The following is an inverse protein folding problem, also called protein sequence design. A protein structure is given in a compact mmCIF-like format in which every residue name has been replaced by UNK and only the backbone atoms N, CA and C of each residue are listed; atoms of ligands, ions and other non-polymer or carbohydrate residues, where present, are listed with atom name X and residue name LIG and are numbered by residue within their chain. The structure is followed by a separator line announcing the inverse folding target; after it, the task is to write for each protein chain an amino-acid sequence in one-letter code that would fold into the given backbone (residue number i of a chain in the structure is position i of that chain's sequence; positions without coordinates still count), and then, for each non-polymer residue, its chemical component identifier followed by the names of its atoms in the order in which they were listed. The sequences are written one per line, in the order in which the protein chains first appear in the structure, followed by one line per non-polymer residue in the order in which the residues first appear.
data_IF_340050273175
#
_entry.id   IF_340050273175
#
_cell.length_a   1.000
_cell.length_b   1.000
_cell.length_c   1.000
_cell.angle_alpha   90.00
_cell.angle_beta   90.00
_cell.angle_gamma   90.00
#
_symmetry.space_group_name_H-M   'P 1'
#
loop_
_entity.id
_entity.type
_entity.pdbx_description
1 polymer ?
#
# COMPACT_ATOMS: atom_id res chain seq x y z
N UNK A 1 28.16 6.89 -11.27
CA UNK A 1 28.41 5.51 -11.46
C UNK A 1 26.91 5.20 -10.34
N UNK A 2 25.81 4.69 -11.34
CA UNK A 2 24.19 4.39 -10.52
C UNK A 2 25.02 2.99 -9.85
N UNK A 3 25.08 2.63 -8.36
CA UNK A 3 25.32 1.61 -7.57
C UNK A 3 24.56 0.18 -8.19
N UNK A 4 25.44 -1.25 -8.11
CA UNK A 4 24.37 -2.29 -8.43
C UNK A 4 23.54 -2.15 -7.35
N UNK A 5 23.31 -1.92 -6.14
CA UNK A 5 21.66 -1.93 -5.49
C UNK A 5 20.92 -1.03 -5.76
N UNK A 6 21.42 0.38 -6.75
CA UNK A 6 19.65 0.51 -7.08
C UNK A 6 19.09 -0.34 -7.82
N UNK A 7 19.32 -0.90 -8.81
CA UNK A 7 19.25 -2.18 -9.67
C UNK A 7 18.31 -3.48 -8.93
N UNK A 8 18.72 -3.90 -8.04
CA UNK A 8 18.29 -4.93 -7.57
C UNK A 8 17.48 -4.02 -6.48
N UNK A 9 17.24 -3.26 -5.41
CA UNK A 9 16.36 -2.91 -5.28
C UNK A 9 14.93 -2.24 -5.99
N UNK A 10 15.16 -1.68 -7.03
CA UNK A 10 14.36 -1.21 -8.59
C UNK A 10 13.58 -3.14 -8.59
N UNK A 11 14.65 -3.92 -8.95
CA UNK A 11 13.96 -4.97 -9.30
C UNK A 11 13.44 -5.86 -8.23
N UNK A 12 13.65 -5.85 -6.67
CA UNK A 12 12.72 -6.04 -5.78
C UNK A 12 10.91 -5.42 -5.59
N UNK A 13 11.42 -4.20 -5.81
CA UNK A 13 10.20 -3.29 -5.96
C UNK A 13 9.29 -3.92 -6.78
N UNK A 14 9.43 -4.11 -8.15
CA UNK A 14 8.76 -4.35 -8.97
C UNK A 14 8.57 -5.48 -9.29
N UNK A 15 9.20 -6.92 -8.72
CA UNK A 15 9.21 -7.97 -8.48
C UNK A 15 8.00 -8.21 -7.03
N UNK A 16 7.75 -7.76 -6.19
CA UNK A 16 7.22 -7.33 -4.82
C UNK A 16 6.12 -6.81 -5.34
N UNK A 17 5.58 -5.86 -6.19
CA UNK A 17 4.35 -5.44 -6.31
C UNK A 17 3.81 -5.86 -7.91
N UNK A 18 4.72 -5.63 -8.67
CA UNK A 18 4.47 -6.41 -9.98
C UNK A 18 4.11 -8.14 -9.89
N UNK A 19 4.31 -8.60 -9.39
CA UNK A 19 4.15 -10.60 -9.36
C UNK A 19 3.70 -11.05 -7.86
N UNK A 20 4.90 -10.42 -6.76
CA UNK A 20 4.40 -10.94 -5.57
C UNK A 20 2.76 -10.78 -4.65
N UNK A 21 2.18 -9.24 -4.89
CA UNK A 21 1.20 -8.66 -4.06
C UNK A 21 0.12 -9.12 -4.83
N UNK A 22 -0.06 -8.98 -6.53
CA UNK A 22 -1.32 -9.09 -7.19
C UNK A 22 -1.72 -10.81 -6.88
N UNK A 23 -0.59 -11.95 -6.79
CA UNK A 23 -0.96 -13.16 -6.58
C UNK A 23 -1.49 -13.62 -5.42
N UNK A 24 -0.84 -12.57 -4.15
CA UNK A 24 -1.60 -12.75 -2.46
C UNK A 24 -2.82 -11.97 -2.29
N UNK A 25 -3.42 -11.00 -3.20
CA UNK A 25 -4.29 -10.84 -3.60
C UNK A 25 -5.17 -11.43 -4.01
N UNK A 26 -5.11 -12.38 -5.44
CA UNK A 26 -5.60 -13.35 -5.59
C UNK A 26 -5.98 -14.19 -4.85
N UNK A 27 -4.73 -15.16 -4.39
CA UNK A 27 -4.75 -15.97 -3.49
C UNK A 27 -5.91 -15.90 -2.31
N UNK A 28 -5.94 -14.49 -1.29
CA UNK A 28 -7.07 -14.15 -0.61
C UNK A 28 -8.53 -13.95 -1.03
N UNK A 29 -8.61 -13.70 -2.12
CA UNK A 29 -9.68 -13.98 -2.43
C UNK A 29 -10.19 -15.31 -3.32
N UNK A 30 -9.64 -16.09 -3.76
CA UNK A 30 -10.19 -17.83 -3.96
C UNK A 30 -10.32 -17.93 -2.54
N UNK A 31 -9.88 -17.98 -1.50
CA UNK A 31 -10.27 -18.36 0.08
C UNK A 31 -11.64 -18.17 0.37
N UNK A 32 -12.14 -16.94 0.11
CA UNK A 32 -13.15 -16.28 0.40
C UNK A 32 -14.37 -16.58 -0.29
N UNK A 33 -13.75 -16.72 -1.76
CA UNK A 33 -14.77 -17.30 -2.69
C UNK A 33 -15.09 -18.78 -2.73
N UNK A 34 -14.15 -19.23 -2.30
CA UNK A 34 -14.34 -20.57 -1.87
C UNK A 34 -15.51 -20.77 -0.82
N UNK A 35 -15.80 -20.01 0.07
CA UNK A 35 -17.00 -20.13 0.87
C UNK A 35 -18.38 -19.62 0.65
N UNK A 36 -18.29 -18.74 -0.49
CA UNK A 36 -19.22 -17.83 -0.86
C UNK A 36 -19.64 -18.56 -2.13
N UNK A 37 -19.33 -18.74 -3.05
CA UNK A 37 -19.53 -19.30 -4.82
C UNK A 37 -18.99 -20.57 -4.88
N UNK A 38 -18.06 -21.17 -4.06
CA UNK A 38 -18.14 -22.32 -4.43
C UNK A 38 -17.44 -22.83 -5.67
N UNK A 39 -18.05 -23.63 -6.76
CA UNK A 39 -16.73 -23.90 -8.22
C UNK A 39 -16.89 -23.20 -8.99
N UNK A 40 -17.81 -21.63 -8.87
CA UNK A 40 -18.19 -20.57 -9.83
C UNK A 40 -16.60 -19.10 -9.50
N UNK A 41 -15.99 -19.56 -8.60
CA UNK A 41 -14.58 -19.08 -8.31
C UNK A 41 -13.33 -19.07 -9.22
N UNK A 42 -13.74 -20.54 -9.86
CA UNK A 42 -12.06 -20.39 -10.57
C UNK A 42 -12.82 -19.67 -11.73
N UNK A 43 -13.81 -19.43 -12.53
CA UNK A 43 -14.29 -18.55 -13.39
C UNK A 43 -14.12 -17.13 -13.18
N UNK A 44 -14.40 -16.75 -12.02
CA UNK A 44 -14.37 -15.81 -11.57
C UNK A 44 -13.04 -15.08 -11.07
N UNK A 45 -12.12 -15.80 -10.89
CA UNK A 45 -10.28 -15.24 -10.57
C UNK A 45 -10.10 -15.40 -11.90
N UNK A 46 -10.25 -16.37 -13.28
CA UNK A 46 -9.76 -16.08 -14.39
C UNK A 46 -10.24 -14.58 -15.30
N UNK A 47 -11.42 -14.33 -14.91
CA UNK A 47 -12.43 -12.93 -14.91
C UNK A 47 -11.30 -11.98 -14.70
N UNK A 48 -11.28 -12.06 -13.43
CA UNK A 48 -10.36 -10.98 -12.94
C UNK A 48 -8.87 -10.50 -13.40
N UNK A 49 -8.55 -11.80 -13.77
CA UNK A 49 -6.92 -12.06 -14.48
C UNK A 49 -6.73 -11.35 -15.69
N UNK A 50 -8.09 -11.65 -16.55
CA UNK A 50 -8.22 -11.35 -18.00
C UNK A 50 -8.41 -9.67 -17.89
N UNK A 51 -9.28 -9.75 -16.96
CA UNK A 51 -9.90 -7.84 -17.22
C UNK A 51 -8.49 -6.80 -16.60
N UNK A 52 -7.74 -7.76 -15.92
CA UNK A 52 -6.27 -7.26 -14.91
C UNK A 52 -5.84 -6.61 -16.16
N UNK A 53 -5.29 -7.80 -17.12
CA UNK A 53 -4.67 -7.48 -17.98
C UNK A 53 -5.14 -6.71 -19.03
N UNK A 54 -6.08 -6.83 -19.40
CA UNK A 54 -6.83 -5.22 -20.10
C UNK A 54 -6.74 -4.18 -19.82
N UNK A 55 -6.98 -4.06 -18.51
CA UNK A 55 -6.76 -2.59 -17.91
C UNK A 55 -5.19 -2.17 -18.23
N UNK A 56 -3.95 -3.13 -17.57
CA UNK A 56 -2.88 -2.98 -17.65
C UNK A 56 -2.36 -2.49 -19.16
N UNK A 57 -2.79 -3.80 -20.10
CA UNK A 57 -2.92 -2.84 -21.78
C UNK A 57 -3.12 -1.67 -21.90
N UNK A 58 -4.49 -0.80 -20.92
CA UNK A 58 -4.59 0.26 -21.66
C UNK A 58 -3.91 1.40 -21.03
N UNK A 59 -3.71 0.78 -19.79
CA UNK A 59 -2.38 2.08 -19.33
C UNK A 59 -1.20 2.45 -19.42
N UNK A 60 -1.01 1.22 -20.16
CA UNK A 60 0.45 0.56 -20.40
C UNK A 60 1.56 2.71 -20.91
N UNK A 61 0.94 3.42 -20.68
CA UNK A 61 1.61 4.65 -21.06
C UNK A 61 2.03 5.59 -19.51
N UNK A 62 1.14 4.82 -18.36
CA UNK A 62 1.21 5.62 -17.42
C UNK A 62 2.88 5.52 -16.32
N UNK A 63 3.34 4.12 -16.30
CA UNK A 63 4.57 3.93 -15.90
C UNK A 63 5.33 4.31 -16.56
N UNK A 64 6.50 4.83 -15.93
CA UNK A 64 7.48 6.09 -15.85
C UNK A 64 8.92 5.40 -15.89
N UNK A 65 8.72 4.28 -15.07
CA UNK A 65 9.94 2.99 -14.89
C UNK A 65 9.49 1.59 -14.25
N UNK A 66 10.43 0.66 -14.01
CA UNK A 66 9.99 -0.58 -13.56
C UNK A 66 8.81 -0.70 -12.31
N UNK A 67 9.18 0.18 -11.41
CA UNK A 67 8.28 0.03 -10.18
C UNK A 67 7.05 -0.02 -10.57
N UNK A 68 6.59 1.66 -10.75
CA UNK A 68 5.11 2.23 -11.39
C UNK A 68 4.81 1.22 -12.52
N UNK A 69 5.50 0.13 -13.53
CA UNK A 69 4.76 -0.66 -13.79
C UNK A 69 4.42 -1.81 -13.17
N UNK A 70 5.48 -2.12 -11.91
CA UNK A 70 4.99 -3.41 -10.57
C UNK A 70 3.62 -2.46 -10.24
N UNK A 71 3.39 -1.34 -10.36
CA UNK A 71 2.02 -0.57 -9.65
C UNK A 71 0.89 -0.99 -9.98
N UNK A 72 1.32 -0.38 -11.37
CA UNK A 72 -0.26 -0.78 -12.24
C UNK A 72 -0.58 -2.06 -12.51
N UNK A 73 0.40 -2.77 -12.75
CA UNK A 73 -0.31 -4.75 -12.16
C UNK A 73 -1.03 -5.02 -11.00
N UNK A 74 -0.26 -4.39 -9.88
CA UNK A 74 -1.52 -4.71 -8.68
C UNK A 74 -2.99 -3.26 -8.95
N UNK A 75 -2.74 -2.44 -9.29
CA UNK A 75 -4.13 -1.31 -9.16
C UNK A 75 -4.73 -2.11 -10.22
N UNK A 76 -4.11 -2.39 -11.70
CA UNK A 76 -5.03 -3.03 -12.36
C UNK A 76 -6.46 -4.57 -12.47
N UNK A 77 -5.07 -5.39 -11.06
CA UNK A 77 -5.44 -6.48 -10.75
C UNK A 77 -6.68 -6.29 -9.47
N UNK A 78 -6.66 -4.85 -8.53
CA UNK A 78 -7.31 -4.11 -7.62
C UNK A 78 -9.24 -3.84 -8.73
N UNK A 79 -8.72 -2.98 -9.76
CA UNK A 79 -9.88 -2.58 -10.46
C UNK A 79 -11.08 -3.81 -10.71
N UNK A 80 -10.05 -4.36 -11.72
CA UNK A 80 -10.48 -5.69 -12.40
C UNK A 80 -11.22 -6.86 -11.22
N UNK A 81 -10.63 -6.54 -9.55
CA UNK A 81 -11.38 -7.38 -8.38
C UNK A 81 -12.61 -6.72 -8.13
N UNK A 82 -12.56 -5.57 -8.14
CA UNK A 82 -13.72 -4.55 -7.77
C UNK A 82 -14.79 -4.90 -8.96
N UNK A 83 -14.58 -4.39 -10.22
CA UNK A 83 -15.68 -4.62 -11.31
C UNK A 83 -16.18 -6.34 -11.36
N UNK A 84 -15.33 -7.27 -10.97
CA UNK A 84 -16.07 -8.72 -11.22
C UNK A 84 -16.61 -9.21 -9.89
N UNK A 85 -16.48 -8.64 -8.60
CA UNK A 85 -16.92 -8.58 -7.65
C UNK A 85 -17.98 -7.99 -7.06
N UNK A 86 -18.33 -6.95 -7.36
CA UNK A 86 -19.57 -5.94 -7.19
C UNK A 86 -20.74 -6.52 -7.37
N UNK A 87 -20.74 -7.49 -8.49
CA UNK A 87 -22.26 -8.29 -8.62
C UNK A 87 -22.27 -9.10 -7.46
N UNK A 88 -21.40 -9.62 -7.10
CA UNK A 88 -21.18 -11.30 -5.81
C UNK A 88 -21.43 -10.39 -5.10
N UNK A 89 -21.20 -8.63 -4.40
CA UNK A 89 -21.59 -8.42 -3.37
C UNK A 89 -22.82 -7.03 -3.66
N UNK A 90 -24.05 -7.96 -4.31
CA UNK A 90 -25.22 -7.23 -4.44
C UNK A 90 -25.47 -5.77 -5.17
N UNK A 91 -24.14 -5.72 -5.94
CA UNK A 91 -23.70 -4.30 -6.20
C UNK A 91 -23.62 -3.74 -5.52
N UNK A 92 -23.06 -3.65 -4.50
CA UNK A 92 -22.90 -2.46 -3.14
C UNK A 92 -21.74 -2.04 -3.14
N UNK A 93 -21.20 -1.20 -3.63
CA UNK A 93 -19.93 -0.53 -4.00
C UNK A 93 -19.02 -0.50 -2.54
N UNK A 94 -19.30 -0.21 -1.09
CA UNK A 94 -18.89 0.14 0.17
C UNK A 94 -18.35 -1.28 0.75
N UNK A 95 -19.16 -2.16 0.14
CA UNK A 95 -19.26 -3.73 1.05
C UNK A 95 -17.66 -4.10 0.26
N UNK A 96 -17.55 -4.10 -0.73
CA UNK A 96 -17.04 -4.40 -1.66
C UNK A 96 -15.45 -3.67 -2.26
N UNK A 97 -15.27 -2.17 -1.88
CA UNK A 97 -14.24 -1.66 -1.02
C UNK A 97 -13.34 -2.08 0.25
N UNK A 98 -14.19 -2.59 1.17
CA UNK A 98 -14.05 -2.95 2.35
C UNK A 98 -13.37 -4.38 2.71
N UNK A 99 -14.08 -5.09 1.68
CA UNK A 99 -13.76 -6.29 1.60
C UNK A 99 -12.03 -6.75 0.61
N UNK A 100 -11.75 -5.67 -0.43
CA UNK A 100 -10.91 -5.67 -0.90
C UNK A 100 -9.78 -4.59 -0.04
N UNK A 101 -10.10 -3.53 0.40
CA UNK A 101 -9.32 -3.04 1.93
C UNK A 101 -8.60 -4.41 2.92
N UNK A 102 -9.26 -5.44 3.26
CA UNK A 102 -9.15 -6.33 3.98
C UNK A 102 -7.84 -7.29 3.54
N UNK A 103 -7.72 -7.58 1.79
CA UNK A 103 -7.28 -8.03 1.69
C UNK A 103 -6.03 -7.55 1.16
N UNK A 104 -5.95 -6.59 0.20
CA UNK A 104 -4.52 -5.90 0.81
C UNK A 104 -4.03 -5.29 1.73
N UNK A 105 -4.57 -5.13 2.57
CA UNK A 105 -4.10 -5.16 3.90
C UNK A 105 -3.53 -5.98 4.93
N UNK A 106 -3.88 -7.35 4.51
CA UNK A 106 -3.22 -8.62 4.89
C UNK A 106 -1.97 -8.91 4.38
N UNK A 107 -1.64 -8.04 3.14
CA UNK A 107 -0.66 -8.75 1.96
C UNK A 107 0.44 -7.90 2.39
N UNK A 108 1.50 -8.92 2.90
CA UNK A 108 2.83 -8.82 3.61
C UNK A 108 3.15 -8.02 5.10
N UNK A 109 1.69 -8.00 5.98
CA UNK A 109 1.32 -7.48 7.23
C UNK A 109 2.70 -7.47 8.41
N UNK A 110 2.81 -9.34 7.98
CA UNK A 110 3.60 -10.04 8.97
C UNK A 110 5.40 -9.40 8.97
N UNK A 111 5.75 -9.54 7.21
CA UNK A 111 7.24 -9.02 7.07
C UNK A 111 7.26 -7.64 7.61
N UNK A 112 6.30 -6.84 7.62
CA UNK A 112 6.25 -5.31 7.96
C UNK A 112 6.53 -5.30 10.00
N UNK A 113 5.63 -6.00 10.69
CA UNK A 113 5.98 -6.13 12.06
C UNK A 113 7.14 -6.52 12.30
N UNK A 114 7.37 -7.35 11.75
CA UNK A 114 8.88 -7.88 12.22
C UNK A 114 9.53 -6.91 12.09
N UNK A 115 10.06 -6.24 10.87
CA UNK A 115 11.26 -5.42 10.61
C UNK A 115 10.88 -4.20 11.58
N UNK A 116 10.13 -3.54 11.77
CA UNK A 116 9.82 -2.51 12.38
C UNK A 116 9.84 -2.57 14.00
N UNK A 117 9.19 -3.72 14.31
CA UNK A 117 9.84 -4.56 16.27
C UNK A 117 10.81 -3.98 15.99
N UNK A 118 11.75 -4.90 15.27
CA UNK A 118 13.47 -5.12 15.12
C UNK A 118 14.10 -3.46 15.10
N UNK A 119 13.47 -2.87 14.23
CA UNK A 119 13.85 -0.85 14.21
C UNK A 119 13.69 -0.77 15.41
N UNK A 120 12.78 -0.82 16.05
CA UNK A 120 11.79 -0.12 17.47
C UNK A 120 13.08 -0.16 18.64
N UNK A 121 13.60 -1.47 18.70
CA UNK A 121 14.62 -1.67 19.50
C UNK A 121 16.23 -1.43 19.78
N UNK A 122 16.19 -0.49 18.77
CA UNK A 122 17.57 0.35 18.27
C UNK A 122 17.85 1.47 19.45
N UNK A 123 18.70 1.55 19.56
CA UNK A 123 19.25 2.99 19.89
C UNK A 123 18.82 3.97 18.75
N UNK A 124 18.12 5.27 19.54
CA UNK A 124 17.75 5.80 18.41
C UNK A 124 16.87 5.39 17.45
N UNK A 125 15.68 4.88 17.90
CA UNK A 125 14.51 4.49 17.33
C UNK A 125 13.76 5.58 15.90
N UNK A 126 13.92 6.35 16.23
CA UNK A 126 13.36 7.72 15.26
C UNK A 126 14.42 7.67 14.43
N UNK A 127 15.37 8.21 14.70
CA UNK A 127 16.86 8.12 13.79
C UNK A 127 16.92 6.79 12.25
N UNK A 128 16.64 5.58 13.01
CA UNK A 128 16.72 4.75 12.64
C UNK A 128 15.64 4.12 11.66
N UNK A 129 14.35 4.50 11.89
CA UNK A 129 12.98 4.53 11.09
C UNK A 129 13.26 5.69 9.92
N UNK A 130 13.44 6.66 10.36
CA UNK A 130 13.67 8.00 9.42
C UNK A 130 15.02 7.33 8.47
N UNK A 131 15.77 6.82 8.68
CA UNK A 131 16.82 6.44 7.77
C UNK A 131 16.69 5.12 6.93
N UNK A 132 15.51 3.84 7.66
CA UNK A 132 14.89 3.12 6.54
C UNK A 132 13.39 3.86 5.93
N UNK A 133 13.16 4.84 6.14
CA UNK A 133 11.71 4.95 5.51
C UNK A 133 12.41 5.98 3.92
N UNK A 134 13.97 6.95 4.36
CA UNK A 134 14.20 7.51 3.01
C UNK A 134 15.43 6.57 2.19
N UNK A 135 15.28 5.85 2.82
CA UNK A 135 16.09 4.53 2.08
C UNK A 135 15.09 3.26 0.80
N UNK A 136 14.09 3.34 1.85
CA UNK A 136 12.84 2.79 1.31
C UNK A 136 11.98 3.35 0.31
N UNK A 137 11.97 5.46 0.26
CA UNK A 137 11.05 5.85 -0.39
C UNK A 137 11.53 5.62 -2.27
N UNK A 138 12.42 5.31 -2.47
CA UNK A 138 12.92 5.05 -3.78
C UNK A 138 12.40 3.73 -4.61
N UNK A 139 12.20 3.11 -3.61
CA UNK A 139 11.17 1.44 -4.57
C UNK A 139 10.14 2.12 -4.52
N UNK A 140 9.34 3.47 -4.51
CA UNK A 140 8.21 3.10 -5.10
C UNK A 140 8.28 3.75 -6.89
N UNK A 141 9.73 4.26 -7.09
CA UNK A 141 10.11 4.87 -8.34
C UNK A 141 9.86 6.01 -8.33
N UNK A 142 10.15 6.89 -9.41
CA UNK A 142 10.16 7.85 -9.99
C UNK A 142 8.52 8.84 -9.97
N UNK A 143 7.81 7.62 -10.20
CA UNK A 143 6.02 8.20 -10.62
C UNK A 143 5.79 8.87 -8.92
N UNK A 144 6.25 8.40 -7.63
CA UNK A 144 5.37 8.64 -6.35
C UNK A 144 6.73 10.29 -6.75
N UNK A 145 6.31 10.88 -5.50
CA UNK A 145 6.94 12.36 -5.41
C UNK A 145 6.92 12.10 -3.69
N UNK A 146 7.56 11.76 -3.01
CA UNK A 146 7.53 11.81 -1.87
C UNK A 146 9.02 12.75 -0.87
N UNK A 147 8.28 13.81 -0.43
CA UNK A 147 9.25 14.69 0.28
C UNK A 147 9.23 13.76 1.96
N UNK A 148 10.06 14.35 2.33
CA UNK A 148 11.21 14.14 3.76
C UNK A 148 11.05 14.94 4.60
N UNK A 149 10.58 15.58 5.81
CA UNK A 149 10.88 16.53 6.39
C UNK A 149 11.32 16.14 8.28
N UNK A 150 12.51 16.89 8.69
CA UNK A 150 12.50 16.49 9.91
C UNK A 150 12.19 17.93 11.00
N UNK A 151 10.57 18.21 11.41
CA UNK A 151 10.49 19.00 11.52
C UNK A 151 10.16 19.64 13.22
N UNK A 152 11.23 18.35 13.87
CA UNK A 152 11.71 18.80 15.27
C UNK A 152 12.71 17.40 15.41
N UNK A 153 13.33 17.52 16.60
CA UNK A 153 13.99 16.42 17.37
C UNK A 153 13.15 15.02 17.57
N UNK A 154 12.58 15.16 17.58
CA UNK A 154 10.93 14.09 18.35
C UNK A 154 10.14 14.10 17.29
N UNK A 155 10.08 14.41 16.08
CA UNK A 155 9.03 14.38 15.22
C UNK A 155 9.65 13.82 13.61
N UNK A 156 9.21 13.02 12.99
CA UNK A 156 9.50 12.72 11.79
C UNK A 156 8.67 13.19 10.35
N UNK A 157 8.10 13.57 9.45
CA UNK A 157 7.19 13.75 8.58
C UNK A 157 7.84 12.82 7.05
N UNK A 158 7.57 11.90 6.35
CA UNK A 158 7.26 11.53 5.08
C UNK A 158 5.96 12.06 4.22
N UNK A 159 5.87 13.00 3.59
CA UNK A 159 4.64 13.54 2.30
C UNK A 159 4.68 12.95 0.96
N UNK A 160 3.70 11.87 0.70
CA UNK A 160 3.56 11.83 -0.71
C UNK A 160 2.40 13.09 -1.18
N UNK A 161 3.61 13.37 -2.24
CA UNK A 161 2.70 14.61 -3.01
C UNK A 161 2.40 14.12 -4.27
N UNK A 162 2.76 12.78 -5.11
CA UNK A 162 2.11 12.34 -6.30
C UNK A 162 2.21 11.00 -5.97
N UNK A 163 0.63 10.05 -6.20
CA UNK A 163 0.89 8.85 -6.03
C UNK A 163 0.09 8.41 -7.10
N UNK A 164 0.70 7.26 -7.71
CA UNK A 164 0.40 5.90 -8.41
C UNK A 164 -1.01 5.87 -8.57
N UNK A 165 -1.21 5.04 -6.95
CA UNK A 165 -2.45 4.69 -6.94
C UNK A 165 -3.69 5.61 -7.39
N UNK A 166 -3.68 7.01 -6.64
CA UNK A 166 -4.94 8.27 -6.76
C UNK A 166 -4.78 8.41 -8.36
N UNK A 167 -3.61 8.55 -8.84
CA UNK A 167 -3.88 8.97 -10.78
C UNK A 167 -4.51 7.96 -11.05
N UNK A 168 -4.16 6.70 -11.00
CA UNK A 168 -4.84 5.25 -11.71
C UNK A 168 -6.11 4.82 -11.63
N UNK A 169 -6.81 5.11 -10.03
CA UNK A 169 -7.90 5.03 -10.06
C UNK A 169 -8.69 6.23 -10.41
N UNK A 170 -8.34 6.93 -10.69
CA UNK A 170 -9.17 8.36 -11.13
C UNK A 170 -8.93 8.53 -12.27
N UNK A 171 -8.37 7.64 -12.92
CA UNK A 171 -8.15 7.54 -14.61
C UNK A 171 -9.20 6.64 -14.92
N UNK A 172 -9.92 5.97 -14.39
CA UNK A 172 -10.98 4.66 -14.49
C UNK A 172 -12.08 4.97 -13.58
N UNK A 173 -12.80 6.44 -13.25
CA UNK A 173 -13.37 7.25 -12.81
C UNK A 173 -13.96 6.59 -11.47
N UNK A 174 -13.05 5.89 -10.81
CA UNK A 174 -13.17 5.17 -9.44
C UNK A 174 -11.70 5.86 -8.31
N UNK A 175 -12.05 7.02 -8.15
CA UNK A 175 -10.88 7.30 -7.03
C UNK A 175 -11.17 6.74 -5.95
N UNK A 176 -12.42 6.48 -5.14
CA UNK A 176 -13.43 5.69 -4.08
C UNK A 176 -11.77 3.97 -3.56
N UNK A 177 -11.02 3.91 -4.67
CA UNK A 177 -10.17 2.59 -4.94
C UNK A 177 -9.10 2.76 -4.38
N UNK A 178 -8.30 4.46 -4.06
CA UNK A 178 -7.44 4.25 -3.30
C UNK A 178 -7.19 4.52 -2.49
N UNK A 179 -8.46 4.11 -1.74
CA UNK A 179 -8.62 3.58 -0.16
C UNK A 179 -7.86 2.20 0.21
N UNK A 180 -8.47 1.42 -0.98
CA UNK A 180 -7.90 -0.27 -1.13
C UNK A 180 -6.45 -0.14 -0.90
N UNK A 181 -5.76 0.61 -1.51
CA UNK A 181 -4.07 0.77 -1.64
C UNK A 181 -3.62 1.27 -0.36
N UNK A 182 -4.41 2.45 0.26
CA UNK A 182 -4.24 2.95 1.49
C UNK A 182 -4.14 2.26 2.60
N UNK A 183 -5.03 1.28 2.90
CA UNK A 183 -5.06 -0.14 3.42
C UNK A 183 -3.65 -0.50 3.91
N UNK A 184 -3.02 -0.78 2.97
CA UNK A 184 -1.04 -1.37 3.26
C UNK A 184 -0.96 -0.61 4.11
N UNK A 185 -0.70 0.87 4.12
CA UNK A 185 0.30 1.54 4.94
C UNK A 185 0.10 1.54 6.31
N UNK A 186 -1.12 1.20 6.89
CA UNK A 186 -1.40 0.75 8.12
C UNK A 186 -0.79 -0.96 8.74
N UNK A 187 0.04 -1.24 7.81
CA UNK A 187 0.90 -2.46 8.29
C UNK A 187 1.83 -1.86 8.87
N UNK A 188 2.78 -0.86 8.30
CA UNK A 188 4.05 -0.52 8.76
C UNK A 188 3.98 0.67 10.38
N UNK A 189 2.60 1.20 10.29
CA UNK A 189 1.89 2.26 11.02
C UNK A 189 1.53 1.62 12.53
N UNK A 190 0.93 0.43 12.68
CA UNK A 190 0.79 -0.63 13.23
C UNK A 190 1.90 -1.09 14.28
N UNK A 191 2.86 -1.56 13.06
CA UNK A 191 4.39 -1.76 13.42
C UNK A 191 5.15 -0.71 14.35
N UNK A 192 5.14 0.19 14.23
CA UNK A 192 5.85 1.30 15.19
C UNK A 192 5.22 1.27 16.64
N UNK A 193 5.53 0.63 17.58
CA UNK A 193 5.37 0.23 18.99
C UNK A 193 5.66 0.46 19.80
N UNK A 194 4.49 1.91 20.54
CA UNK A 194 5.38 2.96 21.34
C UNK A 194 5.74 2.22 22.76
N UNK A 195 5.16 1.13 23.23
CA UNK A 195 5.80 -0.07 23.86
C UNK A 195 7.42 -0.26 24.30
N UNK A 196 7.64 -0.29 23.14
CA UNK A 196 9.45 -0.89 22.14
C UNK A 196 10.20 0.42 21.84
N UNK A 197 9.41 1.35 21.41
CA UNK A 197 10.37 2.66 20.42
C UNK A 197 10.10 3.69 21.32
N UNK A 198 8.81 3.71 22.27
CA UNK A 198 8.66 4.89 22.31
C UNK A 198 8.19 5.92 21.13
N UNK A 199 8.08 5.28 20.49
CA UNK A 199 7.48 5.89 19.15
C UNK A 199 5.95 6.11 18.72
N UNK A 200 5.38 6.76 18.12
CA UNK A 200 3.66 6.37 17.33
C UNK A 200 3.74 6.77 15.96
N UNK A 201 3.17 5.98 15.15
CA UNK A 201 2.76 6.64 13.46
C UNK A 201 1.64 7.25 13.50
N UNK A 202 1.57 8.11 12.82
CA UNK A 202 0.51 9.25 12.53
C UNK A 202 -0.15 9.02 11.10
N UNK A 203 -0.89 8.83 10.57
CA UNK A 203 -1.77 9.28 9.15
C UNK A 203 -2.71 10.25 9.13
N UNK A 204 -2.13 11.30 8.93
CA UNK A 204 -3.03 13.32 9.21
C UNK A 204 -3.85 13.53 7.78
N UNK A 205 -3.22 13.48 7.08
CA UNK A 205 -4.35 13.55 5.52
C UNK A 205 -4.02 12.54 4.57
N UNK A 206 -4.74 12.58 3.56
CA UNK A 206 -4.58 11.54 2.25
C UNK A 206 -5.13 12.25 1.31
N UNK A 207 -4.50 11.93 0.40
CA UNK A 207 -5.25 12.37 -1.47
C UNK A 207 -6.55 11.63 -1.32
N UNK A 208 -6.78 10.34 -0.83
CA UNK A 208 -8.07 9.44 -0.91
C UNK A 208 -9.25 10.09 -0.75
N UNK A 209 -9.07 10.96 0.72
CA UNK A 209 -10.03 11.55 1.28
C UNK A 209 -10.39 12.88 0.55
N UNK A 210 -9.73 13.71 -0.23
CA UNK A 210 -9.50 15.12 -0.93
C UNK A 210 -8.57 16.06 -0.44
N UNK A 211 -7.48 15.67 0.11
CA UNK A 211 -6.21 16.02 0.56
C UNK A 211 -5.30 16.06 -0.60
N UNK A 212 -4.92 17.54 -0.40
CA UNK A 212 -3.70 17.85 -0.79
C UNK A 212 -1.96 16.55 -1.25
N UNK A 213 -1.85 16.49 -0.26
CA UNK A 213 -0.93 14.97 0.14
C UNK A 213 -1.41 14.13 1.36
N UNK A 214 -0.58 13.15 0.95
CA UNK A 214 -0.85 11.85 2.18
C UNK A 214 0.29 12.12 3.11
N UNK A 215 -0.09 12.19 4.28
CA UNK A 215 0.71 12.62 5.56
C UNK A 215 1.15 11.55 6.47
N UNK A 216 2.23 11.31 6.56
CA UNK A 216 2.31 10.02 7.39
C UNK A 216 3.37 10.88 8.66
N UNK A 217 3.48 10.60 9.83
CA UNK A 217 4.52 11.27 10.60
C UNK A 217 5.04 9.97 11.24
N UNK A 218 6.22 9.85 12.24
CA UNK A 218 6.62 9.17 13.35
C UNK A 218 7.12 10.03 14.50
N UNK A 219 6.29 9.79 15.79
CA UNK A 219 6.52 11.34 16.61
C UNK A 219 6.75 10.24 17.92
N UNK A 220 7.63 10.86 19.08
CA UNK A 220 8.15 10.37 19.82
C UNK A 220 6.88 10.45 20.95
N UNK A 221 6.53 9.46 22.23
CA UNK A 221 5.57 9.11 22.87
C UNK A 221 6.15 8.37 24.17
N UNK A 222 5.24 9.39 24.93
CA UNK A 222 5.98 8.70 26.62
C UNK A 222 4.68 7.53 26.80
N UNK A 223 3.47 7.80 26.13
CA UNK A 223 2.65 6.84 26.65
C UNK A 223 3.00 5.34 25.82
N UNK A 224 3.12 4.16 26.86
CA UNK A 224 3.14 3.00 25.96
C UNK A 224 2.03 2.25 25.39
N UNK A 225 0.78 2.71 25.97
CA UNK A 225 -0.47 2.19 25.49
C UNK A 225 -0.97 2.93 24.08
N UNK A 226 -0.29 4.07 23.92
CA UNK A 226 -1.06 5.00 22.86
C UNK A 226 -0.71 3.62 21.89
N UNK A 227 -2.34 4.25 20.79
CA UNK A 227 -1.87 3.53 19.21
C UNK A 227 -1.33 4.45 18.52
N UNK A 228 -1.30 3.93 16.89
CA UNK A 228 -1.26 4.99 15.89
C UNK A 228 -2.39 5.63 15.89
N UNK A 229 -2.54 6.78 15.16
CA UNK A 229 -3.72 7.62 14.50
C UNK A 229 -3.41 7.68 13.33
N UNK A 230 -4.63 7.28 12.57
CA UNK A 230 -5.41 7.01 11.04
C UNK A 230 -5.97 7.79 10.45
N UNK A 231 -5.99 8.82 9.81
CA UNK A 231 -7.07 9.22 8.67
C UNK A 231 -8.11 8.73 8.31
N UNK A 232 -7.74 7.45 7.97
CA UNK A 232 -8.72 6.48 7.41
C UNK A 232 -9.68 5.65 8.27
N UNK A 233 -9.49 5.70 9.26
CA UNK A 233 -10.31 5.37 10.71
C UNK A 233 -11.61 6.33 11.06
#
# INVERSE_FOLDING_TARGET
MAYVGDKLMAAEGRWFMGRFAPRELLDGIDRYLRLEVGDDRVKLLETIRLRAEEIAEQDQDMPVDPQSAGMLALTSTVLAAYETLLPVFDDDPRRTILFLRHMVGAVARRPFEVVFEALGRRKEPLDVIERACRKEGPLYGTYYDIAFDRQSPDAFEMRVERCFFRDHFARHGSPALTTVMCAWDANWMRAVDPAVSGLRAERTTLMSQGDDACRFRVVATDDPLATYHDALE
#
